data_IF_037849455880
#
_entry.id   IF_037849455880
#
_cell.length_a   1.000
_cell.length_b   1.000
_cell.length_c   1.000
_cell.angle_alpha   90.00
_cell.angle_beta   90.00
_cell.angle_gamma   90.00
#
_symmetry.space_group_name_H-M   'P 1'
#
loop_
_entity.id
_entity.type
_entity.pdbx_description
1 polymer ?
#
# COMPACT_ATOMS: atom_id res chain seq x y z
N UNK A 1 10.08 -20.79 -0.44
CA UNK A 1 9.25 -20.54 0.02
C UNK A 1 8.81 -18.72 0.49
N UNK A 2 10.10 -18.26 0.56
CA UNK A 2 9.49 -16.66 0.22
C UNK A 2 9.22 -15.90 -0.78
N UNK A 3 9.88 -16.81 -2.35
CA UNK A 3 8.72 -16.05 -3.24
C UNK A 3 7.13 -15.95 -3.43
N UNK A 4 6.69 -17.02 -3.15
CA UNK A 4 5.28 -16.99 -2.34
C UNK A 4 4.58 -15.70 -1.58
N UNK A 5 5.42 -15.15 -1.00
CA UNK A 5 4.72 -13.66 -0.54
C UNK A 5 4.50 -12.54 -1.37
N UNK A 6 6.02 -12.60 -2.52
CA UNK A 6 5.78 -11.78 -3.58
C UNK A 6 4.84 -12.09 -4.53
N UNK A 7 4.98 -13.34 -4.51
CA UNK A 7 3.49 -13.65 -5.88
C UNK A 7 2.07 -14.11 -5.59
N UNK A 8 1.73 -14.21 -4.43
CA UNK A 8 0.56 -13.72 -3.40
C UNK A 8 0.27 -12.45 -3.10
N UNK A 9 1.19 -11.36 -2.54
CA UNK A 9 0.82 -10.20 -3.07
C UNK A 9 0.85 -9.54 -4.64
N UNK A 10 1.07 -9.61 -5.19
CA UNK A 10 0.76 -9.08 -6.62
C UNK A 10 -0.03 -9.69 -7.25
N UNK A 11 -1.19 -11.16 -7.12
CA UNK A 11 -2.06 -11.31 -7.34
C UNK A 11 -3.17 -10.86 -7.05
N UNK A 12 -3.25 -10.84 -5.38
CA UNK A 12 -4.15 -9.95 -4.93
C UNK A 12 -4.16 -8.47 -5.48
N UNK A 13 -3.24 -7.77 -5.34
CA UNK A 13 -3.11 -6.44 -5.81
C UNK A 13 -3.32 -6.26 -7.15
N UNK A 14 -3.30 -7.48 -8.16
CA UNK A 14 -4.04 -7.35 -9.38
C UNK A 14 -5.42 -7.69 -9.35
N UNK A 15 -6.19 -8.13 -8.35
CA UNK A 15 -7.52 -8.64 -8.59
C UNK A 15 -7.70 -7.43 -7.70
N UNK A 16 -7.06 -6.64 -6.83
CA UNK A 16 -8.22 -5.13 -6.36
C UNK A 16 -8.40 -3.87 -7.12
N UNK A 17 -6.79 -4.11 -8.56
CA UNK A 17 -7.18 -3.04 -9.40
C UNK A 17 -8.59 -2.77 -10.16
N UNK A 18 -8.79 -3.91 -10.69
CA UNK A 18 -10.46 -3.25 -10.76
C UNK A 18 -11.22 -4.06 -10.69
N UNK A 19 -11.34 -4.04 -8.99
CA UNK A 19 -12.14 -4.07 -7.88
C UNK A 19 -12.46 -2.81 -7.01
N UNK A 20 -11.16 -1.81 -7.19
CA UNK A 20 -10.96 -0.59 -6.90
C UNK A 20 -11.86 0.44 -7.81
N UNK A 21 -11.76 0.09 -9.19
CA UNK A 21 -12.73 1.03 -10.06
C UNK A 21 -13.84 0.83 -10.08
N UNK A 22 -14.62 -0.33 -9.91
CA UNK A 22 -15.91 -0.77 -9.46
C UNK A 22 -16.37 -0.21 -7.88
N UNK A 23 -15.66 -0.23 -6.70
CA UNK A 23 -15.88 0.56 -5.39
C UNK A 23 -15.85 1.98 -5.44
N UNK A 24 -15.30 2.67 -6.53
CA UNK A 24 -14.95 4.02 -6.77
C UNK A 24 -16.06 4.75 -7.33
N UNK A 25 -17.48 3.99 -8.07
CA UNK A 25 -18.00 4.04 -8.87
C UNK A 25 -19.37 4.42 -7.83
N UNK A 26 -19.23 3.48 -6.68
CA UNK A 26 -20.44 3.05 -5.36
C UNK A 26 -20.25 3.83 -4.65
N UNK A 27 -19.00 3.71 -3.68
CA UNK A 27 -18.79 4.54 -2.54
C UNK A 27 -17.79 5.79 -2.46
N UNK A 28 -18.26 6.51 -1.41
CA UNK A 28 -17.41 7.81 -1.37
C UNK A 28 -15.81 7.86 -1.42
N UNK A 29 -15.26 8.65 -1.58
CA UNK A 29 -13.55 8.84 -1.77
C UNK A 29 -13.31 8.49 -0.41
N UNK A 30 -13.79 9.20 0.64
CA UNK A 30 -12.97 9.67 1.69
C UNK A 30 -13.36 8.03 2.60
N UNK A 31 -14.56 7.60 2.60
CA UNK A 31 -14.49 6.23 3.37
C UNK A 31 -13.94 5.14 2.85
N UNK A 32 -13.65 5.23 1.27
CA UNK A 32 -13.11 3.99 0.61
C UNK A 32 -11.60 4.63 1.01
N UNK A 33 -10.98 5.50 1.08
CA UNK A 33 -9.54 5.79 1.40
C UNK A 33 -9.79 4.82 2.98
N UNK A 34 -10.46 5.52 4.09
CA UNK A 34 -9.91 5.29 5.41
C UNK A 34 -10.37 3.72 5.44
N UNK A 35 -10.62 2.78 5.18
CA UNK A 35 -11.33 1.73 4.71
C UNK A 35 -10.25 1.04 4.11
N UNK A 36 -9.49 1.65 3.14
CA UNK A 36 -8.15 0.98 2.28
C UNK A 36 -7.14 0.69 3.45
N UNK A 37 -6.74 2.46 3.96
CA UNK A 37 -5.74 2.45 4.80
C UNK A 37 -6.40 1.91 6.44
N UNK A 38 -7.44 1.45 7.11
CA UNK A 38 -7.31 0.60 7.84
C UNK A 38 -6.94 -0.58 7.41
N UNK A 39 -7.59 -1.58 6.29
CA UNK A 39 -6.95 -2.50 5.86
C UNK A 39 -5.34 -2.90 6.03
N UNK A 40 -5.24 -1.82 5.32
CA UNK A 40 -3.48 -1.97 5.01
C UNK A 40 -2.95 -1.70 6.74
N UNK A 41 -3.42 -1.41 7.48
CA UNK A 41 -2.72 -0.78 9.17
C UNK A 41 -3.15 -2.06 9.93
N UNK A 42 -4.31 -2.73 9.30
CA UNK A 42 -4.23 -4.04 10.52
C UNK A 42 -3.58 -5.08 9.74
N UNK A 43 -3.45 -5.58 8.03
CA UNK A 43 -2.60 -6.14 7.61
C UNK A 43 -1.23 -6.04 8.42
N UNK A 44 -0.25 -4.47 8.67
CA UNK A 44 0.91 -4.49 8.89
C UNK A 44 0.75 -4.59 10.17
N UNK A 45 -0.21 -4.70 11.49
CA UNK A 45 -0.19 -5.22 12.98
C UNK A 45 0.12 -7.01 12.89
N UNK A 46 0.10 -7.35 11.67
CA UNK A 46 -0.79 -8.80 11.79
C UNK A 46 0.94 -9.73 11.31
N UNK A 47 1.61 -8.82 10.74
CA UNK A 47 2.28 -8.86 9.93
C UNK A 47 3.73 -8.61 11.15
N UNK A 48 3.55 -7.55 11.60
CA UNK A 48 4.94 -7.54 13.17
C UNK A 48 4.80 -8.69 13.79
N UNK A 49 3.33 -9.13 14.28
CA UNK A 49 3.23 -10.14 15.00
C UNK A 49 3.18 -11.94 14.42
N UNK A 50 3.91 -11.95 13.76
CA UNK A 50 3.77 -13.19 12.79
C UNK A 50 4.43 -13.84 13.20
N UNK A 51 3.89 -15.43 14.00
CA UNK A 51 4.65 -16.43 14.67
C UNK A 51 5.35 -17.46 13.53
N UNK A 52 4.81 -17.37 11.71
CA UNK A 52 5.05 -18.50 11.55
C UNK A 52 4.48 -17.82 10.15
N UNK A 53 4.95 -18.38 9.05
CA UNK A 53 5.12 -18.00 7.26
C UNK A 53 3.76 -17.99 7.58
N UNK A 54 2.38 -18.97 7.65
CA UNK A 54 1.15 -18.88 7.53
C UNK A 54 0.21 -17.63 7.36
N UNK A 55 0.52 -17.45 9.14
CA UNK A 55 0.15 -16.07 9.56
C UNK A 55 0.81 -14.47 8.68
N UNK A 56 1.97 -14.56 8.12
CA UNK A 56 2.75 -13.62 7.72
C UNK A 56 2.33 -13.71 6.17
N UNK A 57 1.71 -14.91 5.37
CA UNK A 57 1.09 -14.61 4.62
C UNK A 57 -0.09 -14.30 4.22
N UNK A 58 -1.10 -14.37 5.37
CA UNK A 58 -2.34 -14.18 5.29
C UNK A 58 -2.02 -12.05 5.53
N UNK A 59 -1.21 -11.76 6.75
CA UNK A 59 -1.03 -10.63 6.90
C UNK A 59 -0.54 -9.49 5.30
N UNK A 60 0.14 -10.14 4.44
CA UNK A 60 0.08 -9.61 3.43
C UNK A 60 -1.03 -9.56 1.93
N UNK A 61 -1.69 -10.85 2.47
CA UNK A 61 -2.79 -10.93 1.69
C UNK A 61 -3.76 -9.67 1.94
N UNK A 62 -3.68 -9.55 3.32
CA UNK A 62 -4.50 -8.40 3.99
C UNK A 62 -4.07 -6.91 3.31
N UNK A 63 -2.74 -6.79 3.75
CA UNK A 63 -2.21 -5.32 3.30
C UNK A 63 -2.42 -5.08 1.53
N UNK A 64 -2.22 -6.60 0.79
CA UNK A 64 -2.54 -6.03 -0.84
C UNK A 64 -3.65 -5.65 -1.12
N UNK A 65 -4.48 -6.16 -0.17
CA UNK A 65 -5.80 -5.53 -0.59
C UNK A 65 -6.16 -4.02 -0.09
N UNK A 66 -5.77 -3.45 0.58
CA UNK A 66 -5.54 -1.93 1.36
C UNK A 66 -4.55 -1.26 0.35
N UNK A 67 -3.43 -1.77 -0.25
CA UNK A 67 -2.34 -0.99 -1.22
C UNK A 67 -2.94 -1.24 -2.38
N UNK A 68 -4.05 -2.02 -3.40
CA UNK A 68 -4.41 -2.31 -4.72
C UNK A 68 -5.61 -1.40 -4.73
N UNK A 69 -6.07 -0.69 -3.51
CA UNK A 69 -6.99 0.53 -3.59
C UNK A 69 -6.43 1.72 -3.35
N UNK A 70 -5.58 2.14 -2.91
CA UNK A 70 -4.73 3.52 -2.24
C UNK A 70 -4.48 3.77 -3.61
N UNK A 71 -3.72 2.95 -4.38
CA UNK A 71 -2.94 3.96 -5.41
C UNK A 71 -3.99 4.70 -6.58
N UNK A 72 -5.20 3.38 -7.03
CA UNK A 72 -5.96 4.05 -7.94
C UNK A 72 -6.57 5.51 -7.46
N UNK A 73 -7.36 5.33 -6.20
CA UNK A 73 -7.92 6.40 -5.72
C UNK A 73 -7.16 7.73 -4.94
N UNK A 74 -5.78 7.31 -4.77
CA UNK A 74 -5.01 8.66 -5.14
C UNK A 74 -4.80 9.33 -6.56
N UNK A 75 -4.82 8.21 -7.10
CA UNK A 75 -4.63 9.19 -8.73
C UNK A 75 -6.11 10.07 -8.89
N UNK A 76 -7.10 8.97 -9.07
CA UNK A 76 -8.80 9.79 -9.00
C UNK A 76 -8.90 10.85 -8.24
N UNK A 77 -8.65 11.08 -6.80
CA UNK A 77 -8.69 11.95 -5.73
C UNK A 77 -7.50 13.32 -6.95
N UNK A 78 -6.59 13.31 -6.89
CA UNK A 78 -5.80 14.14 -7.51
C UNK A 78 -6.40 15.04 -9.12
N UNK A 79 -7.14 14.09 -9.92
CA UNK A 79 -7.93 14.21 -10.93
C UNK A 79 -8.97 14.91 -10.82
N UNK A 80 -9.21 14.99 -9.31
CA UNK A 80 -10.92 15.10 -9.00
C UNK A 80 -10.37 16.64 -8.57
N UNK A 81 -9.48 16.46 -7.61
CA UNK A 81 -9.04 17.80 -7.15
C UNK A 81 -8.72 19.06 -7.37
N UNK A 82 -7.60 18.91 -8.55
CA UNK A 82 -6.59 20.02 -9.18
C UNK A 82 -7.30 20.30 -10.64
N UNK A 83 -7.27 21.18 -11.18
CA UNK A 83 -7.49 21.69 -12.28
C UNK A 83 -6.61 21.30 -13.22
N UNK A 84 -7.44 20.64 -14.65
CA UNK A 84 -6.08 20.52 -15.74
C UNK A 84 -4.40 20.71 -15.91
N UNK A 85 -4.56 22.34 -15.82
CA UNK A 85 -3.39 23.04 -15.82
C UNK A 85 -2.42 22.53 -14.86
N UNK A 86 -3.07 22.59 -13.34
CA UNK A 86 -2.01 22.07 -12.14
C UNK A 86 -1.44 20.65 -12.12
N UNK A 87 -2.52 19.92 -12.76
CA UNK A 87 -2.33 18.48 -12.66
C UNK A 87 -1.15 17.46 -13.11
N UNK A 88 -0.25 17.98 -13.16
CA UNK A 88 1.48 17.74 -13.94
C UNK A 88 2.31 18.03 -12.84
N UNK A 89 1.77 19.23 -12.82
CA UNK A 89 2.30 19.59 -11.25
C UNK A 89 2.62 18.86 -9.72
N UNK A 90 0.68 18.44 -9.56
CA UNK A 90 0.57 17.67 -8.44
C UNK A 90 1.13 16.06 -8.73
N UNK A 91 0.66 15.68 -9.90
CA UNK A 91 0.87 14.49 -10.01
C UNK A 91 2.88 14.19 -10.20
N UNK A 92 3.25 14.96 -10.82
CA UNK A 92 4.64 14.98 -10.36
C UNK A 92 5.30 15.13 -9.02
N UNK A 93 4.46 16.04 -7.77
CA UNK A 93 5.24 15.75 -6.30
C UNK A 93 4.71 14.42 -5.97
N UNK A 94 3.07 13.86 -6.44
CA UNK A 94 2.90 12.70 -5.68
C UNK A 94 4.19 11.32 -6.09
N UNK A 95 4.69 11.76 -7.46
CA UNK A 95 5.22 10.67 -7.94
C UNK A 95 6.79 11.10 -7.17
N UNK A 96 7.03 11.70 -7.43
CA UNK A 96 8.58 12.47 -6.30
C UNK A 96 8.58 11.69 -4.75
N UNK A 97 7.10 12.02 -3.94
CA UNK A 97 7.10 11.06 -2.93
C UNK A 97 7.16 9.60 -2.70
N UNK A 98 6.28 9.01 -4.26
CA UNK A 98 6.27 7.55 -3.94
C UNK A 98 7.68 7.09 -4.86
N UNK A 99 8.42 7.89 -5.13
CA UNK A 99 9.92 6.94 -6.01
C UNK A 99 11.21 7.38 -4.51
N UNK A 100 10.74 8.54 -3.59
CA UNK A 100 11.51 9.12 -2.46
C UNK A 100 11.15 7.84 -1.38
N UNK A 101 10.09 7.12 -0.96
CA UNK A 101 9.50 6.42 -0.67
C UNK A 101 10.53 4.76 0.30
N UNK A 102 10.67 4.28 -1.41
CA UNK A 102 11.42 3.11 -1.25
C UNK A 102 13.14 3.45 -1.78
N UNK A 103 13.68 4.30 -1.93
CA UNK A 103 14.76 5.21 -1.99
C UNK A 103 15.46 4.90 -0.32
N UNK A 104 14.49 5.47 0.48
CA UNK A 104 14.71 5.51 1.77
C UNK A 104 14.61 4.63 2.14
N UNK A 105 13.70 4.02 2.42
CA UNK A 105 12.79 2.43 3.26
C UNK A 105 14.46 1.25 3.27
N UNK A 106 15.01 1.24 2.57
CA UNK A 106 16.03 0.16 2.57
C UNK A 106 16.73 0.89 3.72
N UNK A 107 17.45 2.08 3.57
CA UNK A 107 18.67 2.46 4.37
C UNK A 107 17.77 2.97 5.66
N UNK A 108 16.83 3.01 5.91
CA UNK A 108 16.02 3.41 6.84
C UNK A 108 15.81 2.05 7.97
N UNK A 109 15.34 1.40 7.03
CA UNK A 109 15.28 -0.33 7.40
C UNK A 109 16.76 -0.82 7.96
N UNK A 110 17.40 -0.74 6.96
CA UNK A 110 19.00 -1.52 7.66
C UNK A 110 19.34 -0.89 8.64
N UNK A 111 19.01 0.75 8.87
CA UNK A 111 19.85 0.89 10.29
C UNK A 111 18.83 0.67 11.67
N UNK A 112 17.75 0.26 11.48
CA UNK A 112 16.88 -0.18 12.21
C UNK A 112 17.10 -1.46 12.41
N UNK A 113 17.63 -2.34 11.49
CA UNK A 113 17.80 -3.61 11.89
C UNK A 113 19.28 -4.05 12.26
N UNK A 114 20.32 -3.05 12.25
CA UNK A 114 21.53 -2.66 12.66
C UNK A 114 21.71 -2.57 13.83
N UNK A 115 20.73 -1.87 14.66
CA UNK A 115 20.29 -1.24 16.20
C UNK A 115 19.19 -1.70 16.67
N UNK A 116 18.47 -2.61 16.17
CA UNK A 116 17.47 -3.26 16.53
C UNK A 116 17.07 -4.74 16.60
N UNK A 117 16.09 -5.55 16.52
CA UNK A 117 15.50 -6.93 15.98
C UNK A 117 14.71 -6.47 14.59
N UNK A 118 15.82 -7.60 13.59
CA UNK A 118 15.04 -7.92 12.36
C UNK A 118 13.53 -7.72 12.29
N UNK A 119 12.92 -7.70 13.07
CA UNK A 119 11.18 -7.66 13.44
C UNK A 119 10.54 -6.17 13.55
N UNK A 120 11.54 -5.31 13.78
CA UNK A 120 10.29 -3.76 13.87
C UNK A 120 10.21 -3.02 12.34
N UNK A 121 10.84 -3.30 11.30
CA UNK A 121 10.47 -2.90 9.95
C UNK A 121 9.23 -3.13 9.03
N UNK A 122 8.41 -4.14 10.21
CA UNK A 122 7.46 -4.85 9.23
C UNK A 122 6.26 -4.35 10.16
#
# INVERSE_FOLDING_TARGET
TSQWLVTGFMLVNGVMIPLTAYLMDRIKTRPLYLAAMGTFLVGSIVAAMAPNFGVLMVARVIQAMGAGVLMPLMQFTLFTLFSKEHRGFAMGLAGLVIQFAPAIGPTVTGLIIDQASWRVPF
#
